data_IF_739233471145
#
_entry.id   IF_739233471145
#
_cell.length_a   1.000
_cell.length_b   1.000
_cell.length_c   1.000
_cell.angle_alpha   90.00
_cell.angle_beta   90.00
_cell.angle_gamma   90.00
#
_symmetry.space_group_name_H-M   'P 1'
#
loop_
_entity.id
_entity.type
_entity.pdbx_description
1 polymer ?
#
# COMPACT_ATOMS: atom_id res chain seq x y z
N UNK A 1 5.32 -10.41 -0.86
CA UNK A 1 5.75 -9.28 1.09
C UNK A 1 4.82 -9.91 1.81
N UNK A 2 5.40 -10.57 3.11
CA UNK A 2 4.34 -9.88 4.59
C UNK A 2 4.10 -9.47 5.00
N UNK A 3 3.56 -8.89 5.79
CA UNK A 3 3.22 -7.94 6.54
C UNK A 3 4.36 -7.62 7.39
N UNK A 4 5.25 -9.02 8.38
CA UNK A 4 6.21 -9.35 8.88
C UNK A 4 7.29 -8.50 8.37
N UNK A 5 7.27 -9.10 6.82
CA UNK A 5 8.49 -8.51 6.13
C UNK A 5 8.69 -6.22 5.92
N UNK A 6 7.00 -6.35 6.02
CA UNK A 6 7.14 -5.23 5.29
C UNK A 6 7.44 -4.21 7.16
N UNK A 7 6.90 -4.58 8.21
CA UNK A 7 8.00 -4.13 9.67
C UNK A 7 9.09 -3.81 9.55
N UNK A 8 9.79 -4.83 9.20
CA UNK A 8 11.61 -4.67 8.95
C UNK A 8 12.04 -4.04 7.71
N UNK A 9 11.08 -3.91 6.72
CA UNK A 9 11.68 -2.91 6.00
C UNK A 9 12.24 -1.65 6.08
N UNK A 10 13.34 -1.29 5.42
CA UNK A 10 14.01 0.12 5.76
C UNK A 10 13.07 0.82 5.08
N UNK A 11 12.48 0.38 3.48
CA UNK A 11 11.98 1.41 2.87
C UNK A 11 10.36 1.92 3.15
N UNK A 12 10.79 3.53 2.99
CA UNK A 12 9.81 4.57 3.21
C UNK A 12 8.61 4.25 2.49
N UNK A 13 8.52 4.20 1.37
CA UNK A 13 7.70 3.59 0.33
C UNK A 13 7.24 2.19 0.23
N UNK A 14 6.22 1.52 -0.32
CA UNK A 14 5.88 0.52 -0.63
C UNK A 14 4.82 0.64 -1.77
N UNK A 15 4.95 -0.34 -2.35
CA UNK A 15 4.47 -0.55 -4.30
C UNK A 15 3.20 -1.37 -3.82
N UNK A 16 2.46 -1.27 -4.78
CA UNK A 16 0.85 -1.81 -4.51
C UNK A 16 1.28 -3.22 -5.24
N UNK A 17 1.65 -3.76 -5.75
CA UNK A 17 2.45 -5.01 -5.62
C UNK A 17 2.96 -5.68 -4.38
N UNK A 18 3.79 -4.67 -3.72
CA UNK A 18 3.96 -5.30 -2.27
C UNK A 18 3.02 -5.50 -1.14
N UNK A 19 1.86 -4.60 -1.52
CA UNK A 19 1.45 -4.47 -0.32
C UNK A 19 -0.07 -5.57 -1.02
N UNK A 20 -0.20 -5.83 -2.18
CA UNK A 20 -1.34 -6.53 -2.62
C UNK A 20 -1.43 -7.73 -1.97
N UNK A 21 0.04 -8.33 -1.99
CA UNK A 21 0.08 -10.02 -1.45
C UNK A 21 -0.16 -9.85 0.12
N UNK A 22 -0.26 -8.61 1.05
CA UNK A 22 -0.61 -8.93 2.21
C UNK A 22 -2.22 -8.39 2.19
N UNK A 23 -2.67 -7.68 1.22
CA UNK A 23 -4.17 -7.81 1.23
C UNK A 23 -5.10 -8.87 0.79
N UNK A 24 -4.05 -9.76 0.10
CA UNK A 24 -4.66 -10.64 -0.84
C UNK A 24 -5.60 -10.13 -2.01
N UNK A 25 -4.87 -9.28 -2.68
CA UNK A 25 -5.80 -8.45 -3.26
C UNK A 25 -4.86 -8.34 -4.86
N UNK A 26 -5.92 -8.44 -5.93
CA UNK A 26 -5.15 -7.81 -7.08
C UNK A 26 -4.24 -6.77 -7.48
N UNK A 27 -3.04 -6.18 -7.36
CA UNK A 27 -2.60 -5.29 -7.35
C UNK A 27 -3.37 -4.16 -8.57
N UNK A 28 -3.71 -4.30 -9.63
CA UNK A 28 -4.00 -3.97 -10.52
C UNK A 28 -5.52 -3.14 -9.56
N UNK A 29 -6.29 -4.02 -9.30
CA UNK A 29 -7.32 -3.24 -8.29
C UNK A 29 -6.80 -1.88 -7.23
N UNK A 30 -5.74 -2.02 -6.77
CA UNK A 30 -5.33 -1.33 -5.92
C UNK A 30 -5.00 -0.25 -6.40
N UNK A 31 -4.33 -0.51 -7.85
CA UNK A 31 -3.62 0.66 -8.65
C UNK A 31 -4.67 1.37 -8.71
N UNK A 32 -5.85 1.03 -9.74
CA UNK A 32 -7.38 1.63 -9.73
C UNK A 32 -7.89 2.24 -9.08
N UNK A 33 -8.15 1.48 -7.77
CA UNK A 33 -8.88 2.37 -6.54
C UNK A 33 -8.12 3.49 -5.86
N UNK A 34 -6.63 3.06 -5.97
CA UNK A 34 -5.95 4.34 -5.62
C UNK A 34 -5.80 5.71 -6.72
N UNK A 35 -6.52 5.32 -7.54
CA UNK A 35 -6.40 6.65 -8.46
C UNK A 35 -8.12 7.38 -9.08
N UNK A 36 -8.80 6.31 -8.04
CA UNK A 36 -10.21 6.88 -8.83
C UNK A 36 -11.43 7.24 -6.90
N UNK A 37 -10.44 6.36 -5.83
CA UNK A 37 -11.04 6.91 -5.09
C UNK A 37 -10.39 6.34 -3.41
N UNK A 38 -9.03 7.07 -3.54
CA UNK A 38 -7.91 6.54 -2.56
C UNK A 38 -8.40 5.93 -0.87
N UNK A 39 -9.55 7.46 -0.81
CA UNK A 39 -10.26 6.94 0.68
C UNK A 39 -10.69 5.94 1.11
N UNK A 40 -11.11 5.05 -0.17
CA UNK A 40 -11.63 3.84 0.23
C UNK A 40 -10.73 2.68 0.51
N UNK A 41 -9.47 3.05 0.73
CA UNK A 41 -8.22 2.11 0.96
C UNK A 41 -7.80 1.84 2.68
N UNK A 42 -8.22 2.92 2.89
CA UNK A 42 -8.37 2.41 4.03
C UNK A 42 -6.96 3.37 4.83
N UNK A 43 -6.02 3.61 4.17
CA UNK A 43 -4.76 4.30 4.27
C UNK A 43 -4.26 4.91 3.35
N UNK A 44 -3.45 5.99 3.36
CA UNK A 44 -2.72 7.38 2.97
C UNK A 44 -1.72 6.51 1.24
N UNK A 45 -1.95 6.89 0.50
CA UNK A 45 -1.56 6.53 -0.88
C UNK A 45 -1.11 7.85 -1.91
N UNK A 46 -0.11 7.72 -2.09
CA UNK A 46 0.62 8.70 -3.44
C UNK A 46 0.34 8.12 -4.46
N UNK A 47 -0.22 9.24 -5.53
CA UNK A 47 -0.19 9.06 -7.00
C UNK A 47 0.84 9.94 -7.95
N UNK A 48 1.66 8.84 -8.29
CA UNK A 48 2.90 10.34 -9.14
C UNK A 48 2.91 9.43 -10.09
N UNK A 49 2.76 10.45 -11.37
CA UNK A 49 2.01 9.81 -12.59
C UNK A 49 1.61 8.29 -12.96
N UNK A 50 1.72 7.32 -13.47
CA UNK A 50 1.30 6.12 -13.39
C UNK A 50 1.96 5.33 -12.29
N UNK A 51 2.13 5.86 -11.32
CA UNK A 51 2.64 4.96 -9.92
C UNK A 51 1.73 5.14 -9.02
N UNK A 52 2.03 3.98 -8.08
CA UNK A 52 1.15 4.09 -7.12
C UNK A 52 2.06 3.91 -5.60
N UNK A 53 2.43 5.01 -5.00
CA UNK A 53 3.27 4.62 -3.70
C UNK A 53 2.60 4.90 -2.21
N UNK A 54 2.58 3.92 -1.50
CA UNK A 54 2.05 3.61 -0.22
C UNK A 54 2.87 3.65 0.88
N UNK A 55 3.12 4.90 1.94
CA UNK A 55 3.82 5.41 3.22
C UNK A 55 3.83 4.19 3.80
N UNK A 56 4.72 3.89 4.16
CA UNK A 56 5.12 2.47 5.14
C UNK A 56 4.73 2.24 6.63
N UNK A 57 5.18 3.35 7.04
CA UNK A 57 4.27 3.92 8.12
C UNK A 57 2.74 3.93 8.79
N UNK A 58 1.79 4.93 7.76
CA UNK A 58 0.17 4.56 7.78
C UNK A 58 0.01 3.83 7.48
N UNK A 59 0.52 2.72 5.97
CA UNK A 59 -0.04 1.70 6.47
C UNK A 59 0.16 0.28 7.12
N UNK A 60 0.99 0.26 7.91
CA UNK A 60 1.04 -0.70 9.17
C UNK A 60 0.13 -0.34 10.30
N UNK A 61 0.26 1.42 10.78
CA UNK A 61 -0.85 1.95 11.72
C UNK A 61 -2.39 1.08 10.88
N UNK A 62 -2.16 0.98 9.98
CA UNK A 62 -3.87 0.48 9.49
C UNK A 62 -3.87 -0.68 10.25
N UNK A 63 -3.22 -1.60 10.13
CA UNK A 63 -3.01 -2.87 10.74
C UNK A 63 -3.37 -2.83 12.66
N UNK A 64 -3.00 -1.83 13.04
CA UNK A 64 -2.68 -1.45 14.66
C UNK A 64 -1.18 -1.74 15.01
N UNK A 65 -0.25 -1.38 14.06
CA UNK A 65 1.27 -1.70 14.59
C UNK A 65 1.68 0.02 14.80
#
# INVERSE_FOLDING_TARGET
MTLAEIKQSPAMWLTAAQIAEVLESDPADIRLQAKEDPSKLGFPVVVIGSRVKIPRRPFLAFFGD
#
